data_IF_271059392233
#
_entry.id   IF_271059392233
#
_cell.length_a   1.000
_cell.length_b   1.000
_cell.length_c   1.000
_cell.angle_alpha   90.00
_cell.angle_beta   90.00
_cell.angle_gamma   90.00
#
_symmetry.space_group_name_H-M   'P 1'
#
loop_
_entity.id
_entity.type
_entity.pdbx_description
1 polymer ?
#
# COMPACT_ATOMS: atom_id res chain seq x y z
N UNK A 1 -6.87 -10.73 5.92
CA UNK A 1 -5.67 -11.37 6.90
C UNK A 1 -4.12 -10.82 6.62
N UNK A 2 -4.12 -9.57 6.04
CA UNK A 2 -2.98 -8.35 7.09
C UNK A 2 -3.50 -7.21 6.11
N UNK A 3 -3.62 -7.82 4.96
CA UNK A 3 -3.60 -6.10 3.72
C UNK A 3 -4.86 -6.55 2.66
N UNK A 4 -6.42 -7.30 3.15
CA UNK A 4 -7.12 -6.98 2.14
C UNK A 4 -8.48 -6.27 2.09
N UNK A 5 -9.17 -5.95 1.13
CA UNK A 5 -9.71 -4.79 0.70
C UNK A 5 -11.38 -5.19 1.88
N UNK A 6 -11.40 -6.20 2.63
CA UNK A 6 -11.99 -6.30 3.57
C UNK A 6 -11.32 -6.51 4.78
N UNK A 7 -11.06 -5.92 6.10
CA UNK A 7 -10.65 -6.04 6.89
C UNK A 7 -11.91 -6.68 8.05
N UNK A 8 -11.33 -8.17 7.98
CA UNK A 8 -11.71 -8.89 9.07
C UNK A 8 -11.47 -8.60 10.77
N UNK A 9 -12.22 -8.79 11.81
CA UNK A 9 -12.14 -8.14 13.28
C UNK A 9 -10.80 -8.92 13.58
N UNK A 10 -10.04 -9.90 13.34
CA UNK A 10 -9.01 -10.50 13.01
C UNK A 10 -8.01 -9.87 12.75
N UNK A 11 -7.81 -9.55 11.44
CA UNK A 11 -7.16 -8.08 11.03
C UNK A 11 -6.93 -7.06 11.69
N UNK A 12 -7.48 -6.70 12.65
CA UNK A 12 -7.92 -5.35 13.29
C UNK A 12 -7.27 -5.45 14.49
N UNK A 13 -7.03 -6.52 14.87
CA UNK A 13 -6.97 -7.29 16.60
C UNK A 13 -5.31 -7.38 15.81
N UNK A 14 -4.65 -7.65 15.08
CA UNK A 14 -3.43 -7.91 14.92
C UNK A 14 -3.01 -6.65 14.69
N UNK A 15 -3.48 -5.51 14.13
CA UNK A 15 -2.83 -4.00 13.36
C UNK A 15 -2.86 -3.06 14.95
N UNK A 16 -4.05 -3.41 15.67
CA UNK A 16 -3.91 -2.63 17.31
C UNK A 16 -2.25 -3.03 17.74
N UNK A 17 -2.36 -4.87 17.79
CA UNK A 17 -1.34 -4.90 18.58
C UNK A 17 0.14 -5.13 18.07
N UNK A 18 -0.31 -4.30 16.35
CA UNK A 18 1.07 -4.34 15.91
C UNK A 18 1.75 -3.04 15.91
N UNK A 19 0.59 -1.64 16.45
CA UNK A 19 0.96 -0.35 16.54
C UNK A 19 1.34 -0.31 17.97
N UNK A 20 1.27 -0.92 19.27
CA UNK A 20 1.27 -0.38 20.77
C UNK A 20 1.77 -1.74 21.27
N UNK A 21 2.01 -3.05 21.14
CA UNK A 21 2.37 -4.08 21.93
C UNK A 21 1.61 -4.93 22.40
N UNK A 22 1.04 -4.75 23.33
CA UNK A 22 0.14 -5.61 24.41
C UNK A 22 -0.94 -5.23 24.74
N UNK A 23 -1.88 -5.64 24.81
CA UNK A 23 -3.42 -4.87 25.34
C UNK A 23 -4.26 -5.76 26.14
N UNK A 24 -5.23 -5.30 26.93
CA UNK A 24 -6.19 -6.05 27.81
C UNK A 24 -7.36 -6.26 26.68
N UNK A 25 -8.47 -7.05 27.00
CA UNK A 25 -9.69 -7.25 26.15
C UNK A 25 -10.37 -6.18 26.20
N UNK A 26 -10.81 -5.22 27.34
CA UNK A 26 -10.92 -4.03 27.50
C UNK A 26 -10.38 -3.20 26.35
N UNK A 27 -9.23 -2.49 26.42
CA UNK A 27 -8.48 -1.73 25.52
C UNK A 27 -8.84 -2.02 24.26
N UNK A 28 -8.49 -3.50 23.96
CA UNK A 28 -9.22 -3.64 22.05
C UNK A 28 -10.20 -3.34 21.83
N UNK A 29 -11.78 -3.31 23.07
CA UNK A 29 -12.94 -2.91 22.68
C UNK A 29 -13.07 -1.67 22.00
N UNK A 30 -11.87 -1.22 23.24
CA UNK A 30 -12.29 0.21 23.31
C UNK A 30 -11.65 0.86 21.78
N UNK A 31 -10.86 0.25 21.82
CA UNK A 31 -10.13 1.00 20.23
C UNK A 31 -10.95 0.65 19.08
N UNK A 32 -11.16 -0.77 19.05
CA UNK A 32 -12.35 -1.46 17.88
C UNK A 32 -13.28 -0.45 17.82
N UNK A 33 -13.83 -0.23 18.82
CA UNK A 33 -15.06 0.56 18.87
C UNK A 33 -14.94 2.30 18.70
N UNK A 34 -13.83 2.64 18.67
CA UNK A 34 -13.62 4.10 17.82
C UNK A 34 -13.16 4.26 17.00
N UNK A 35 -12.47 3.19 16.92
CA UNK A 35 -11.47 3.08 15.24
C UNK A 35 -12.17 2.65 14.25
N UNK A 36 -13.34 1.81 14.34
CA UNK A 36 -13.91 0.49 13.08
C UNK A 36 -15.23 1.53 13.44
N UNK A 37 -15.94 1.70 14.55
CA UNK A 37 -17.55 1.88 14.64
C UNK A 37 -18.28 0.77 14.59
N UNK A 38 -17.74 0.07 14.59
CA UNK A 38 -18.45 -1.38 15.23
C UNK A 38 -18.15 -1.88 16.50
N UNK A 39 -19.77 -2.48 16.59
CA UNK A 39 -20.14 -2.97 17.93
C UNK A 39 -19.66 -4.61 18.13
N UNK A 40 -18.52 -4.92 18.59
CA UNK A 40 -18.40 -6.02 19.04
C UNK A 40 -18.15 -6.32 20.35
N UNK A 41 -18.86 -7.13 20.59
CA UNK A 41 -19.18 -7.75 21.96
C UNK A 41 -17.82 -8.64 22.76
N UNK A 42 -17.50 -8.25 23.69
CA UNK A 42 -16.21 -9.50 24.77
C UNK A 42 -16.06 -10.57 24.01
N UNK A 43 -17.48 -11.06 24.20
CA UNK A 43 -17.38 -12.31 23.74
C UNK A 43 -16.62 -12.97 22.50
N UNK A 44 -17.27 -11.88 21.53
CA UNK A 44 -16.43 -12.05 19.99
C UNK A 44 -14.71 -11.54 20.07
N UNK A 45 -14.27 -10.39 20.42
CA UNK A 45 -13.17 -10.64 20.73
C UNK A 45 -12.51 -12.13 21.63
N UNK A 46 -12.84 -12.30 22.56
CA UNK A 46 -12.38 -13.78 22.85
C UNK A 46 -12.44 -14.42 22.03
N UNK A 47 -13.13 -14.44 21.17
CA UNK A 47 -13.46 -15.80 20.18
C UNK A 47 -12.57 -15.60 19.01
N UNK A 48 -12.13 -14.57 18.99
CA UNK A 48 -11.11 -13.89 17.68
C UNK A 48 -9.60 -14.09 18.62
N UNK A 49 -9.32 -13.47 19.80
CA UNK A 49 -7.80 -13.73 20.54
C UNK A 49 -8.01 -15.54 20.63
N UNK A 50 -8.53 -16.19 21.11
CA UNK A 50 -8.68 -17.94 21.28
C UNK A 50 -8.28 -18.06 19.56
N UNK A 51 -8.80 -17.67 18.67
CA UNK A 51 -8.02 -18.33 17.62
C UNK A 51 -6.99 -17.94 16.80
N UNK A 52 -6.84 -16.40 17.10
CA UNK A 52 -5.04 -16.12 17.22
C UNK A 52 -3.95 -17.08 17.97
N UNK A 53 -4.62 -17.34 18.65
CA UNK A 53 -3.78 -17.74 19.98
C UNK A 53 -3.45 -19.35 19.67
N UNK A 54 -4.68 -20.05 19.11
CA UNK A 54 -4.18 -21.30 18.93
C UNK A 54 -3.53 -21.58 17.27
N UNK A 55 -3.91 -20.54 16.27
CA UNK A 55 -3.06 -20.40 15.15
C UNK A 55 -1.37 -19.82 15.54
N UNK A 56 -0.96 -19.65 16.44
CA UNK A 56 0.23 -19.40 17.32
C UNK A 56 0.76 -18.02 16.85
N UNK A 57 -0.35 -16.45 16.40
CA UNK A 57 -0.20 -15.95 16.20
C UNK A 57 -0.02 -14.97 17.42
N UNK A 58 -0.99 -14.56 18.42
CA UNK A 58 -1.16 -14.29 19.48
C UNK A 58 -0.10 -14.53 20.87
N UNK A 59 0.03 -13.87 21.64
CA UNK A 59 0.26 -14.85 22.76
C UNK A 59 -0.89 -14.30 24.52
N UNK A 60 -0.98 -15.04 25.49
CA UNK A 60 -1.38 -14.20 26.52
C UNK A 60 -0.94 -14.26 27.93
N UNK A 61 -0.42 -13.48 28.22
CA UNK A 61 0.33 -12.98 29.11
C UNK A 61 -0.53 -12.39 30.67
N UNK A 62 -0.65 -12.94 31.19
CA UNK A 62 -1.91 -12.63 32.68
C UNK A 62 -3.30 -12.29 32.01
N UNK A 63 -3.01 -10.72 31.69
CA UNK A 63 -4.50 -10.44 31.34
C UNK A 63 -4.20 -9.73 30.43
N UNK A 64 -2.87 -9.56 29.63
CA UNK A 64 -2.46 -9.21 28.37
C UNK A 64 -2.07 -10.15 26.98
N UNK A 65 -2.80 -9.59 25.99
CA UNK A 65 -2.59 -9.92 24.55
C UNK A 65 -1.77 -9.31 23.89
N UNK A 66 -0.60 -10.07 22.96
CA UNK A 66 0.56 -9.55 22.32
C UNK A 66 0.97 -10.45 21.38
N UNK A 67 1.57 -9.98 20.13
CA UNK A 67 1.73 -10.81 19.35
C UNK A 67 2.91 -11.61 19.61
N UNK A 68 2.98 -12.85 18.80
CA UNK A 68 4.23 -13.79 19.31
C UNK A 68 5.81 -13.69 18.32
N UNK A 69 6.71 -13.31 18.61
CA UNK A 69 7.21 -12.53 18.22
C UNK A 69 8.23 -13.73 17.53
N UNK A 70 8.31 -15.05 17.35
CA UNK A 70 8.56 -15.91 15.98
C UNK A 70 6.92 -15.33 15.07
N UNK A 71 6.16 -15.09 15.24
CA UNK A 71 5.39 -15.22 13.55
C UNK A 71 5.50 -13.87 13.37
N UNK A 72 5.90 -12.59 14.25
CA UNK A 72 5.94 -11.56 13.68
C UNK A 72 7.90 -11.83 13.01
N UNK A 73 8.79 -12.30 13.43
CA UNK A 73 9.90 -12.55 12.80
C UNK A 73 9.38 -12.98 11.32
N UNK A 74 8.89 -13.84 11.34
CA UNK A 74 8.75 -14.98 10.09
C UNK A 74 7.93 -13.67 9.03
N UNK A 75 6.90 -13.33 9.12
CA UNK A 75 6.04 -12.36 8.56
C UNK A 75 7.05 -11.35 8.17
N UNK A 76 8.31 -10.82 8.85
CA UNK A 76 8.96 -9.88 8.09
C UNK A 76 9.94 -10.56 6.77
N UNK A 77 10.54 -11.66 7.51
CA UNK A 77 11.24 -12.75 6.71
C UNK A 77 10.48 -12.73 5.29
N UNK A 78 9.22 -13.38 5.60
CA UNK A 78 8.41 -13.00 4.52
C UNK A 78 8.42 -11.62 3.47
N UNK A 79 8.03 -10.93 3.86
CA UNK A 79 7.83 -9.54 3.44
C UNK A 79 9.51 -9.31 2.86
N UNK A 80 10.57 -9.23 3.42
CA UNK A 80 11.83 -9.38 2.74
C UNK A 80 11.97 -9.94 1.45
N UNK A 81 11.44 -11.43 1.68
CA UNK A 81 11.78 -12.43 0.15
C UNK A 81 10.97 -11.58 -0.67
N UNK A 82 9.29 -11.22 -0.31
CA UNK A 82 8.84 -10.87 -1.27
C UNK A 82 8.94 -9.39 -2.01
N UNK A 83 9.56 -8.73 -1.23
CA UNK A 83 10.47 -7.13 -1.68
C UNK A 83 12.04 -7.84 -2.76
N UNK A 84 12.53 -8.70 -2.69
CA UNK A 84 13.72 -9.09 -2.79
C UNK A 84 13.26 -9.98 -4.13
N UNK A 85 12.08 -10.71 -4.06
CA UNK A 85 11.54 -11.60 -5.78
C UNK A 85 10.68 -10.82 -6.51
N UNK A 86 10.19 -9.27 -5.76
CA UNK A 86 9.50 -8.25 -6.92
C UNK A 86 9.79 -7.61 -7.31
N UNK A 87 10.69 -6.73 -6.29
CA UNK A 87 11.79 -5.59 -6.84
C UNK A 87 13.05 -6.30 -7.58
N UNK A 88 13.40 -7.49 -7.84
CA UNK A 88 14.32 -7.61 -8.94
C UNK A 88 14.41 -7.33 -10.02
N UNK A 89 15.69 -6.85 -10.59
CA UNK A 89 15.12 -6.91 -12.22
C UNK A 89 14.77 -7.71 -12.74
N UNK A 90 15.17 -9.15 -12.63
CA UNK A 90 14.58 -10.07 -13.79
C UNK A 90 13.02 -10.11 -13.92
N UNK A 91 12.56 -9.37 -12.67
CA UNK A 91 11.56 -9.37 -12.05
C UNK A 91 10.54 -8.44 -13.12
N UNK A 92 11.21 -6.71 -12.92
CA UNK A 92 10.90 -5.63 -13.13
C UNK A 92 10.80 -5.44 -14.95
N UNK A 93 12.06 -5.96 -15.42
CA UNK A 93 12.44 -6.42 -16.77
C UNK A 93 11.04 -6.72 -17.70
N UNK A 94 9.79 -7.54 -17.19
CA UNK A 94 8.80 -8.06 -18.09
C UNK A 94 7.77 -6.83 -18.26
N UNK A 95 7.82 -5.78 -17.51
CA UNK A 95 7.28 -4.60 -17.67
C UNK A 95 8.12 -3.59 -18.42
N UNK A 96 9.20 -3.81 -18.66
CA UNK A 96 10.28 -2.32 -19.08
C UNK A 96 10.90 -2.70 -20.31
N UNK A 97 11.11 -2.52 -21.57
CA UNK A 97 11.81 -2.36 -22.43
C UNK A 97 13.57 -2.70 -21.77
N UNK A 98 14.34 -3.57 -22.59
CA UNK A 98 15.45 -4.06 -22.07
C UNK A 98 16.48 -2.82 -22.87
N UNK A 99 16.14 -2.43 -23.81
CA UNK A 99 16.37 -1.51 -25.43
C UNK A 99 15.79 -0.75 -25.95
N UNK A 100 16.49 0.58 -26.12
CA UNK A 100 15.54 1.26 -26.92
C UNK A 100 15.02 1.14 -28.24
N UNK A 101 14.97 -0.23 -28.65
CA UNK A 101 14.32 -1.02 -30.17
C UNK A 101 13.44 -1.67 -29.59
N UNK A 102 13.17 -2.18 -28.24
CA UNK A 102 11.73 -3.35 -28.10
C UNK A 102 11.25 -1.80 -27.54
N UNK A 103 9.96 -2.67 -27.87
CA UNK A 103 8.64 -1.65 -27.78
C UNK A 103 7.39 -2.98 -27.12
N UNK A 104 6.98 -3.03 -26.33
CA UNK A 104 6.18 -3.19 -25.72
C UNK A 104 4.30 -2.44 -26.22
N UNK A 105 3.47 -3.56 -26.07
CA UNK A 105 1.92 -3.11 -26.47
C UNK A 105 1.24 -3.87 -25.40
N UNK A 106 0.34 -3.34 -24.84
CA UNK A 106 -0.89 -4.32 -23.71
C UNK A 106 -2.43 -3.71 -24.48
N UNK A 107 -2.83 -4.68 -24.11
CA UNK A 107 -4.21 -4.53 -24.53
C UNK A 107 -5.07 -4.65 -23.56
N UNK A 108 -5.76 -4.31 -22.62
CA UNK A 108 -6.82 -4.22 -21.46
C UNK A 108 -8.09 -4.37 -21.72
N UNK A 109 -8.68 -5.11 -21.48
CA UNK A 109 -10.33 -5.31 -21.39
C UNK A 109 -11.08 -4.16 -20.87
N UNK A 110 -10.53 -3.37 -19.72
CA UNK A 110 -11.13 -1.85 -19.24
C UNK A 110 -10.35 -1.79 -18.93
N UNK A 111 -10.86 -0.29 -18.08
CA UNK A 111 -9.46 0.75 -17.98
C UNK A 111 -9.39 0.65 -16.39
N UNK A 112 -9.98 -0.37 -15.46
CA UNK A 112 -9.42 -0.24 -13.90
C UNK A 112 -8.48 -1.43 -14.31
N UNK A 113 -8.71 -2.39 -15.39
CA UNK A 113 -7.24 -3.37 -15.52
C UNK A 113 -6.05 -2.56 -15.96
N UNK A 114 -6.19 -1.68 -16.92
CA UNK A 114 -5.11 -0.47 -17.60
C UNK A 114 -5.14 0.19 -16.06
N UNK A 115 -5.37 0.86 -15.51
CA UNK A 115 -5.00 1.57 -14.31
C UNK A 115 -3.96 0.69 -13.02
N UNK A 116 -4.51 -0.33 -12.67
CA UNK A 116 -3.87 -1.84 -12.52
C UNK A 116 -2.32 -1.76 -12.66
N UNK A 117 -2.35 -2.22 -14.18
CA UNK A 117 -1.43 -2.27 -14.79
C UNK A 117 -0.43 -0.75 -14.83
N UNK A 118 -1.04 0.08 -14.93
CA UNK A 118 -0.16 1.44 -15.17
C UNK A 118 0.52 1.32 -13.94
N UNK A 119 -0.69 1.28 -12.86
CA UNK A 119 0.56 1.75 -11.45
C UNK A 119 1.89 0.73 -10.90
N UNK A 120 1.65 -0.34 -11.54
CA UNK A 120 2.41 -1.20 -11.29
C UNK A 120 3.63 -1.29 -12.26
N UNK A 121 3.52 -1.02 -13.49
CA UNK A 121 4.63 -0.46 -14.30
C UNK A 121 4.93 0.58 -13.80
N UNK A 122 4.30 2.05 -13.17
CA UNK A 122 4.74 3.23 -12.37
C UNK A 122 6.20 3.00 -11.55
N UNK A 123 5.71 1.77 -10.77
CA UNK A 123 6.35 1.54 -9.61
C UNK A 123 7.46 1.11 -9.90
N UNK A 124 7.84 -0.12 -11.06
CA UNK A 124 8.62 -0.90 -11.44
C UNK A 124 9.68 0.51 -12.47
N UNK A 125 9.28 1.31 -12.87
CA UNK A 125 9.89 2.75 -13.22
C UNK A 125 11.00 3.29 -11.86
N UNK A 126 9.87 4.07 -11.19
CA UNK A 126 10.68 4.72 -10.12
C UNK A 126 11.61 3.63 -9.50
N UNK A 127 11.28 2.39 -8.98
CA UNK A 127 12.69 1.05 -8.90
C UNK A 127 13.51 0.82 -9.36
N UNK A 128 13.95 0.88 -10.32
CA UNK A 128 14.35 0.88 -11.69
C UNK A 128 15.27 1.90 -12.18
N UNK A 129 15.07 3.54 -11.72
CA UNK A 129 15.10 4.49 -11.82
C UNK A 129 16.43 4.85 -10.49
N UNK A 130 17.17 5.30 -10.44
CA UNK A 130 18.11 6.26 -9.32
C UNK A 130 17.76 7.82 -9.11
N UNK A 131 16.86 8.52 -10.27
CA UNK A 131 16.56 9.58 -10.38
C UNK A 131 15.77 9.84 -9.44
N UNK A 132 15.64 10.86 -8.97
CA UNK A 132 15.18 11.66 -7.45
C UNK A 132 14.06 12.68 -8.30
N UNK A 133 13.93 13.12 -8.72
CA UNK A 133 12.99 13.94 -10.25
C UNK A 133 12.57 12.83 -10.99
N UNK A 134 11.36 13.35 -11.24
CA UNK A 134 9.95 12.45 -11.71
C UNK A 134 9.10 13.57 -12.77
N UNK A 135 9.48 12.91 -13.96
CA UNK A 135 8.08 14.26 -15.14
C UNK A 135 7.10 12.75 -14.93
N UNK A 136 6.25 13.60 -14.68
CA UNK A 136 4.75 13.27 -15.76
C UNK A 136 4.06 14.19 -16.14
N UNK A 137 3.48 13.56 -17.37
CA UNK A 137 2.81 14.03 -18.29
C UNK A 137 1.39 13.36 -18.51
N UNK A 138 0.36 13.98 -17.93
CA UNK A 138 -0.92 13.80 -17.88
C UNK A 138 -1.91 14.33 -19.20
N UNK A 139 -2.50 13.70 -20.27
CA UNK A 139 -3.00 14.91 -21.31
C UNK A 139 -4.56 15.42 -20.50
N UNK A 140 -4.62 14.55 -19.59
CA UNK A 140 -6.07 15.50 -19.01
C UNK A 140 -6.30 15.42 -17.46
N UNK A 141 -6.55 16.21 -16.74
CA UNK A 141 -6.69 15.89 -15.49
C UNK A 141 -7.58 14.56 -14.77
N UNK A 142 -8.19 14.08 -15.55
CA UNK A 142 -9.34 13.04 -15.20
C UNK A 142 -8.58 11.98 -15.48
N UNK A 143 -7.50 11.64 -15.47
CA UNK A 143 -6.06 10.20 -15.40
C UNK A 143 -6.28 9.96 -14.34
N UNK A 144 -6.41 11.25 -13.23
CA UNK A 144 -5.80 10.46 -11.66
C UNK A 144 -7.71 9.97 -11.54
N UNK A 145 -8.76 10.30 -11.58
CA UNK A 145 -10.13 9.99 -10.91
C UNK A 145 -10.33 8.20 -10.97
N UNK A 146 -9.43 7.19 -11.68
CA UNK A 146 -10.48 6.46 -11.98
C UNK A 146 -10.23 5.12 -10.05
N UNK A 147 -8.92 6.02 -9.55
CA UNK A 147 -8.72 5.00 -8.65
C UNK A 147 -8.55 5.97 -7.01
N UNK A 148 -9.32 6.89 -6.72
CA UNK A 148 -8.46 7.64 -5.78
C UNK A 148 -8.13 6.56 -4.72
N UNK A 149 -8.31 5.79 -3.93
CA UNK A 149 -7.66 4.93 -2.68
C UNK A 149 -6.25 4.29 -3.22
N UNK A 150 -6.19 3.37 -4.55
CA UNK A 150 -5.41 2.80 -4.62
C UNK A 150 -4.13 3.92 -4.98
N UNK A 151 -4.37 5.12 -6.06
CA UNK A 151 -3.39 5.67 -6.36
C UNK A 151 -2.96 7.05 -4.67
N UNK A 152 -3.79 7.28 -3.77
CA UNK A 152 -3.37 7.69 -3.12
C UNK A 152 -2.16 6.50 -1.90
N UNK A 153 -2.46 5.51 -1.81
CA UNK A 153 -1.40 4.66 -1.43
C UNK A 153 -0.18 4.52 -2.23
N UNK A 154 -0.36 4.61 -3.30
CA UNK A 154 0.75 4.50 -4.70
C UNK A 154 1.23 6.27 -4.17
N UNK A 155 0.81 6.80 -4.40
CA UNK A 155 1.21 8.64 -4.03
C UNK A 155 2.39 8.26 -2.69
N UNK A 156 1.66 7.74 -1.72
CA UNK A 156 2.37 7.94 -0.52
C UNK A 156 3.84 7.16 -0.36
N UNK A 157 3.58 5.98 -1.16
CA UNK A 157 4.93 4.98 -1.41
C UNK A 157 6.06 6.08 -2.59
N UNK A 158 5.48 6.55 -3.37
CA UNK A 158 5.92 6.97 -4.75
C UNK A 158 6.66 8.11 -4.26
N UNK A 159 6.35 8.93 -3.43
CA UNK A 159 6.31 10.37 -2.38
C UNK A 159 7.76 10.19 -1.36
N UNK A 160 7.66 8.84 -1.02
CA UNK A 160 8.84 8.54 0.02
C UNK A 160 9.99 8.38 -1.13
N UNK A 161 10.10 7.62 -1.87
CA UNK A 161 11.27 8.00 -3.13
C UNK A 161 11.62 8.84 -3.90
N UNK A 162 10.61 9.75 -4.25
CA UNK A 162 11.08 10.55 -5.33
C UNK A 162 11.07 11.98 -4.09
N UNK A 163 11.99 12.48 -4.67
CA UNK A 163 12.17 13.84 -4.07
C UNK A 163 11.68 15.10 -4.71
N UNK A 164 11.14 15.07 -5.93
CA UNK A 164 10.23 16.05 -7.37
C UNK A 164 9.42 15.29 -8.07
N UNK A 165 8.39 15.98 -7.78
CA UNK A 165 6.77 15.35 -8.74
C UNK A 165 6.70 15.95 -9.46
N UNK A 166 6.94 16.37 -11.02
CA UNK A 166 6.43 17.52 -11.86
C UNK A 166 5.70 16.85 -12.65
N UNK A 167 3.92 17.74 -12.51
CA UNK A 167 2.93 16.75 -13.32
C UNK A 167 2.90 18.13 -14.22
N UNK A 168 2.74 17.76 -15.55
CA UNK A 168 2.67 18.71 -16.60
C UNK A 168 1.02 18.12 -17.22
N UNK A 169 -0.04 18.69 -17.03
CA UNK A 169 -1.36 18.88 -17.70
C UNK A 169 -1.09 19.46 -18.85
N UNK A 170 -1.57 18.60 -20.13
CA UNK A 170 -2.39 19.44 -21.28
C UNK A 170 -2.40 18.68 -22.51
N UNK A 171 -3.51 19.62 -22.95
CA UNK A 171 -4.29 18.56 -24.26
C UNK A 171 -3.62 18.34 -25.29
N UNK A 172 -3.00 19.45 -25.41
CA UNK A 172 -2.33 19.66 -27.32
C UNK A 172 -0.86 20.04 -26.56
N UNK A 173 0.41 19.91 -27.49
CA UNK A 173 1.75 20.90 -27.11
C UNK A 173 1.88 21.64 -27.76
N UNK A 174 1.46 23.00 -27.36
CA UNK A 174 2.40 24.15 -27.92
C UNK A 174 3.26 24.91 -26.54
N UNK A 175 4.43 24.54 -26.25
CA UNK A 175 5.33 25.63 -25.54
C UNK A 175 4.42 26.51 -24.37
N UNK A 176 4.03 25.87 -23.39
CA UNK A 176 3.05 26.69 -22.12
C UNK A 176 3.24 25.09 -21.35
N UNK A 177 4.10 25.53 -20.24
CA UNK A 177 4.16 24.48 -19.35
C UNK A 177 3.87 25.16 -18.21
N UNK A 178 2.45 24.86 -17.46
CA UNK A 178 2.15 25.36 -16.24
C UNK A 178 2.79 24.27 -15.08
N UNK A 179 3.44 24.76 -14.08
CA UNK A 179 4.36 23.38 -13.40
C UNK A 179 3.23 23.47 -12.54
N UNK A 180 2.54 22.90 -12.05
CA UNK A 180 2.32 22.44 -10.69
C UNK A 180 3.12 21.68 -9.78
N UNK A 181 3.72 22.64 -8.22
CA UNK A 181 4.99 22.21 -7.96
C UNK A 181 3.77 21.52 -6.61
N UNK A 182 4.14 20.28 -6.04
CA UNK A 182 3.42 19.38 -5.24
C UNK A 182 4.70 18.92 -3.78
N UNK A 183 4.73 20.21 -2.98
CA UNK A 183 6.06 20.37 -2.11
C UNK A 183 5.46 19.69 -1.07
N UNK A 184 5.22 18.52 -0.74
CA UNK A 184 4.98 17.55 0.67
C UNK A 184 3.94 18.40 2.18
N UNK A 185 2.84 18.72 1.66
CA UNK A 185 1.61 18.74 2.01
C UNK A 185 0.35 18.66 1.72
N UNK A 186 -0.27 17.70 2.01
CA UNK A 186 -1.59 17.39 1.51
C UNK A 186 -2.79 18.66 1.25
N UNK A 187 -2.79 19.12 0.29
CA UNK A 187 -3.95 19.75 -0.11
C UNK A 187 -5.05 19.04 -0.79
N UNK A 188 -6.20 18.57 -0.41
CA UNK A 188 -7.61 18.37 -0.87
C UNK A 188 -7.64 19.56 -1.88
N UNK A 189 -8.07 19.30 -3.58
CA UNK A 189 -9.15 19.64 -4.22
C UNK A 189 -8.52 18.67 -5.36
#
# INVERSE_FOLDING_TARGET
>A
MLLGAKQSVEDFVIQILAQHGDYTVEDLKAIISEQWHQDITIQGIYRVLRKLQRDGIVVKEKRFYSLRVPWILHVREMLDRMEETYLQEKFLSRYLPSSEEETYTWIFSNLIKLSDFYLQLLFALVHASEDKIIYQYHPHPWFNLPQLDQGQKFNTIFLEKTHYNFVLIGSVIPFWIDILQHNGSSMII
#
